data_IF_320356991590
#
_entry.id   IF_320356991590
#
_cell.length_a   1.000
_cell.length_b   1.000
_cell.length_c   1.000
_cell.angle_alpha   90.00
_cell.angle_beta   90.00
_cell.angle_gamma   90.00
#
_symmetry.space_group_name_H-M   'P 1'
#
loop_
_entity.id
_entity.type
_entity.pdbx_description
1 polymer ?
#
# COMPACT_ATOMS: atom_id res chain seq x y z
N UNK A 1 -3.13 6.25 21.62
CA UNK A 1 -3.46 5.42 21.05
C UNK A 1 -1.63 5.27 20.25
N UNK A 2 -0.77 4.29 20.64
CA UNK A 2 0.52 3.97 19.45
C UNK A 2 -0.28 4.00 18.02
N UNK A 3 0.45 4.41 17.04
CA UNK A 3 0.12 4.16 15.71
C UNK A 3 1.36 2.72 15.86
N UNK A 4 0.61 1.53 14.71
CA UNK A 4 1.98 1.11 14.86
C UNK A 4 2.39 1.07 13.23
N UNK A 5 3.49 0.95 12.98
CA UNK A 5 4.23 0.88 11.93
C UNK A 5 4.96 -0.39 11.94
N UNK A 6 4.43 -1.20 10.27
CA UNK A 6 4.83 -2.62 10.14
C UNK A 6 5.67 -2.57 9.17
N UNK A 7 7.15 -2.97 8.92
CA UNK A 7 7.85 -3.24 8.04
C UNK A 7 7.42 -4.25 6.53
N UNK A 8 7.34 -3.67 5.95
CA UNK A 8 7.26 -4.53 4.25
C UNK A 8 8.28 -4.65 3.54
N UNK A 9 7.94 -6.06 3.08
CA UNK A 9 9.05 -6.37 2.09
C UNK A 9 9.18 -5.39 0.99
N UNK A 10 10.59 -5.28 0.34
CA UNK A 10 11.42 -4.43 0.07
C UNK A 10 10.49 -3.93 -1.53
N UNK A 11 10.05 -2.75 -2.21
CA UNK A 11 9.59 -2.52 -3.82
C UNK A 11 10.55 -2.76 -4.41
N UNK A 12 11.22 -3.23 -5.65
CA UNK A 12 12.27 -3.27 -6.63
C UNK A 12 11.48 -2.35 -7.53
N UNK A 13 12.05 -1.22 -7.84
CA UNK A 13 12.09 0.14 -8.95
C UNK A 13 11.62 -0.24 -9.99
N UNK A 14 10.42 -0.12 -10.71
CA UNK A 14 10.15 -0.92 -11.93
C UNK A 14 10.06 -2.15 -12.33
N UNK A 15 9.15 -2.90 -10.68
CA UNK A 15 8.93 -4.25 -10.75
C UNK A 15 7.25 -4.13 -10.02
N UNK A 16 6.28 -4.84 -10.72
CA UNK A 16 5.58 -4.81 -9.96
C UNK A 16 5.45 -5.45 -8.27
N UNK A 17 4.86 -4.60 -7.53
CA UNK A 17 5.04 -5.17 -6.29
C UNK A 17 3.59 -5.36 -5.33
N UNK A 18 3.82 -7.08 -5.25
CA UNK A 18 2.78 -7.25 -3.96
C UNK A 18 2.83 -7.58 -2.88
N UNK A 19 1.76 -7.73 -2.53
CA UNK A 19 1.53 -7.68 -0.59
C UNK A 19 0.30 -8.30 -0.12
N UNK A 20 0.40 -8.94 0.34
CA UNK A 20 -1.07 -9.80 0.87
C UNK A 20 -0.58 -8.72 2.90
N UNK A 21 -2.04 -8.21 2.80
CA UNK A 21 -2.05 -7.95 4.87
C UNK A 21 -3.11 -8.45 5.38
N UNK A 22 -2.24 -9.51 6.31
CA UNK A 22 -3.33 -10.18 6.82
C UNK A 22 -3.78 -9.44 8.55
N UNK A 23 -4.98 -8.88 8.89
CA UNK A 23 -5.37 -8.53 9.69
C UNK A 23 -5.76 -8.96 10.98
N UNK A 24 -5.60 -9.41 12.68
CA UNK A 24 -5.91 -9.78 13.21
C UNK A 24 -7.67 -10.01 13.61
N UNK A 25 -8.14 -8.77 12.91
CA UNK A 25 -9.70 -8.24 13.35
C UNK A 25 -9.96 -8.00 11.49
N UNK A 26 -11.42 -8.35 11.96
CA UNK A 26 -12.59 -7.98 10.18
C UNK A 26 -12.26 -7.07 9.99
N UNK A 27 -10.98 -6.41 9.23
CA UNK A 27 -10.94 -4.90 8.92
C UNK A 27 -11.19 -4.90 7.63
N UNK A 28 -11.38 -5.64 6.74
CA UNK A 28 -12.07 -5.49 5.32
C UNK A 28 -13.43 -6.67 4.73
N UNK A 29 -14.75 -6.27 5.35
CA UNK A 29 -16.13 -6.36 4.76
C UNK A 29 -16.18 -6.54 3.35
N UNK A 30 -17.13 -7.38 2.82
CA UNK A 30 -17.46 -7.52 1.36
C UNK A 30 -17.30 -6.02 0.43
N UNK A 31 -18.00 -5.28 0.97
CA UNK A 31 -18.89 -3.89 0.65
C UNK A 31 -17.59 -3.10 0.74
N UNK A 32 -16.64 -3.34 1.29
CA UNK A 32 -15.19 -1.77 2.02
C UNK A 32 -14.85 -1.12 0.63
N UNK A 33 -14.96 -0.35 0.47
CA UNK A 33 -14.33 0.78 -0.31
C UNK A 33 -13.10 1.71 0.14
N UNK A 34 -12.03 0.64 -0.29
CA UNK A 34 -10.55 0.72 0.52
C UNK A 34 -9.34 1.49 -0.64
N UNK A 35 -9.37 2.83 0.25
CA UNK A 35 -7.92 3.70 -0.39
C UNK A 35 -6.79 3.91 0.30
N UNK A 36 -5.69 3.61 -0.68
CA UNK A 36 -4.44 3.84 0.16
C UNK A 36 -3.84 4.82 -0.68
N UNK A 37 -2.99 5.77 0.19
CA UNK A 37 -2.01 6.15 -0.62
C UNK A 37 -0.61 6.43 -0.14
N UNK A 38 0.56 5.85 -1.15
CA UNK A 38 2.21 5.87 -0.79
C UNK A 38 2.86 6.99 -0.99
N UNK A 39 3.36 7.55 -0.42
CA UNK A 39 4.39 8.77 0.18
C UNK A 39 5.35 8.51 0.54
N UNK A 40 6.89 9.45 0.08
CA UNK A 40 7.89 9.78 0.82
C UNK A 40 8.35 9.09 2.19
N UNK A 41 6.97 10.28 3.14
CA UNK A 41 7.21 9.90 4.40
C UNK A 41 5.47 10.48 4.48
N UNK A 42 5.18 10.17 5.93
CA UNK A 42 3.56 10.84 6.47
C UNK A 42 3.27 12.33 6.45
N UNK A 43 4.41 12.92 6.55
CA UNK A 43 4.44 14.69 6.48
C UNK A 43 4.70 15.05 4.70
N UNK A 44 4.68 14.03 3.63
CA UNK A 44 4.80 14.60 2.51
C UNK A 44 3.60 14.32 1.67
N UNK A 45 3.57 16.15 1.17
CA UNK A 45 2.29 16.48 0.13
C UNK A 45 1.95 15.59 -0.84
N UNK A 46 3.44 15.26 -1.26
CA UNK A 46 2.94 14.54 -3.17
C UNK A 46 2.73 13.12 -2.42
N UNK A 47 1.79 12.48 -3.61
CA UNK A 47 1.48 11.24 -3.76
C UNK A 47 2.27 10.48 -4.73
N UNK A 48 2.52 9.76 -4.42
CA UNK A 48 3.28 8.59 -5.53
C UNK A 48 2.94 7.54 -6.47
N UNK A 49 1.75 7.24 -5.22
CA UNK A 49 1.12 6.42 -5.88
C UNK A 49 -0.91 6.16 -5.23
N UNK A 50 -1.68 6.00 -5.67
CA UNK A 50 -2.94 5.77 -5.02
C UNK A 50 -3.51 4.05 -5.35
N UNK A 51 -3.76 3.75 -4.78
CA UNK A 51 -4.45 2.48 -4.50
C UNK A 51 -5.54 2.33 -3.89
N UNK A 52 -6.80 1.55 -4.94
CA UNK A 52 -8.23 1.83 -4.58
C UNK A 52 -8.47 0.07 -4.92
N UNK A 53 -9.46 -0.17 -4.12
CA UNK A 53 -10.92 -1.33 -4.36
C UNK A 53 -11.36 -1.43 -6.10
N UNK A 54 -11.46 0.10 -6.43
CA UNK A 54 -12.27 0.29 -7.82
C UNK A 54 -11.31 0.25 -9.22
N UNK A 55 -10.01 0.50 -8.66
CA UNK A 55 -9.19 0.14 -10.14
C UNK A 55 -8.63 -1.18 -9.72
N UNK A 56 -8.38 -2.18 -8.75
CA UNK A 56 -8.07 -3.39 -8.66
C UNK A 56 -6.67 -3.49 -7.95
N UNK A 57 -6.07 -2.64 -7.74
CA UNK A 57 -4.56 -2.32 -6.80
C UNK A 57 -4.90 -2.51 -5.34
N UNK A 58 -5.79 -2.55 -4.65
CA UNK A 58 -6.63 -3.34 -3.60
C UNK A 58 -7.53 -4.14 -3.88
N UNK A 59 -7.22 -5.83 -3.41
CA UNK A 59 -8.43 -6.78 -3.92
C UNK A 59 -8.67 -6.86 -2.28
N UNK A 60 -10.20 -7.19 -2.10
CA UNK A 60 -10.37 -7.92 -0.69
C UNK A 60 -10.40 -9.64 -0.89
N UNK A 61 -9.48 -10.34 0.15
CA UNK A 61 -9.50 -11.72 -0.57
C UNK A 61 -10.10 -12.42 0.97
N UNK A 62 -10.33 -11.74 1.51
CA UNK A 62 -11.08 -12.10 3.13
C UNK A 62 -11.76 -11.04 3.81
N UNK A 63 -12.37 -11.44 4.79
CA UNK A 63 -12.87 -10.08 5.91
C UNK A 63 -11.53 -9.95 6.58
N UNK A 64 -10.73 -10.67 6.84
CA UNK A 64 -8.60 -10.45 7.56
C UNK A 64 -7.54 -10.48 6.64
N UNK A 65 -8.43 -10.44 5.44
CA UNK A 65 -6.81 -10.93 4.16
C UNK A 65 -7.33 -9.92 2.97
N UNK A 66 -6.66 -8.59 2.88
CA UNK A 66 -6.13 -7.43 1.90
C UNK A 66 -5.06 -8.09 1.10
N UNK A 67 -5.06 -7.84 -0.92
CA UNK A 67 -4.04 -7.70 -1.64
C UNK A 67 -3.55 -7.10 -1.84
N UNK A 68 -2.53 -6.26 -1.87
CA UNK A 68 -2.35 -4.86 -2.21
C UNK A 68 -1.44 -5.13 -3.77
N UNK A 69 -1.35 -4.36 -4.70
CA UNK A 69 -0.41 -4.57 -6.19
C UNK A 69 0.04 -3.09 -6.15
N UNK A 70 0.99 -2.42 -6.42
CA UNK A 70 1.80 -1.18 -7.25
C UNK A 70 2.26 -1.97 -8.88
N UNK A 71 1.78 -1.52 -9.40
CA UNK A 71 2.05 -1.75 -10.81
C UNK A 71 3.50 -0.98 -11.18
N UNK A 72 3.97 -1.89 -11.95
CA UNK A 72 5.54 -1.37 -12.36
C UNK A 72 5.37 -0.05 -13.13
N UNK A 73 4.48 0.53 -13.90
CA UNK A 73 4.93 1.94 -14.30
C UNK A 73 5.05 3.19 -12.49
N UNK A 74 3.98 2.87 -11.74
CA UNK A 74 4.09 3.22 -10.50
C UNK A 74 5.26 3.32 -9.76
N UNK A 75 5.89 2.21 -9.75
CA UNK A 75 7.32 2.17 -8.68
C UNK A 75 8.41 2.60 -9.80
N UNK A 76 8.18 2.87 -10.96
CA UNK A 76 9.48 2.89 -11.72
C UNK A 76 9.63 4.73 -11.53
N UNK A 77 8.92 4.97 -10.29
CA UNK A 77 8.84 6.99 -10.21
C UNK A 77 9.64 6.57 -8.76
N UNK A 78 9.66 5.92 -8.32
CA UNK A 78 9.95 6.25 -6.75
C UNK A 78 11.58 5.81 -6.56
N UNK A 79 11.78 6.97 -5.71
CA UNK A 79 13.78 6.53 -5.53
C UNK A 79 13.87 5.66 -4.66
N UNK A 80 15.65 5.54 -4.11
CA UNK A 80 15.66 4.73 -3.23
C UNK A 80 15.47 5.05 -1.84
N UNK A 81 15.13 4.21 -1.21
CA UNK A 81 15.02 4.59 0.53
C UNK A 81 14.08 4.07 0.93
N UNK A 82 12.90 4.41 1.70
CA UNK A 82 11.94 3.83 1.85
C UNK A 82 10.54 4.57 1.62
N UNK A 83 9.43 4.21 1.00
CA UNK A 83 8.14 4.82 1.12
C UNK A 83 7.22 4.96 2.35
N UNK A 84 6.18 5.53 2.50
CA UNK A 84 5.24 5.08 3.77
C UNK A 84 3.73 4.68 2.82
N UNK A 85 3.00 4.25 3.51
CA UNK A 85 1.37 3.82 3.06
C UNK A 85 0.77 3.75 4.17
N UNK A 86 -0.99 4.19 4.03
CA UNK A 86 -1.80 4.11 5.07
C UNK A 86 -2.95 3.69 4.53
N UNK A 87 -4.17 3.12 4.94
CA UNK A 87 -5.00 2.84 4.58
C UNK A 87 -6.48 3.71 5.06
N UNK A 88 -7.34 4.12 4.26
CA UNK A 88 -8.78 3.92 4.92
C UNK A 88 -9.69 3.68 4.20
N UNK A 89 -11.07 3.78 4.90
CA UNK A 89 -12.24 3.19 4.30
C UNK A 89 -12.53 4.42 3.81
N UNK A 90 -13.21 4.77 2.80
CA UNK A 90 -14.28 5.75 2.19
C UNK A 90 -15.70 5.46 2.13
N UNK A 91 -15.89 3.63 2.48
CA UNK A 91 -17.45 3.85 2.29
C UNK A 91 -18.48 4.17 3.42
N UNK A 92 -17.35 4.61 4.29
CA UNK A 92 -18.02 5.28 5.54
C UNK A 92 -17.83 6.60 5.77
N UNK A 93 -18.37 7.38 6.81
CA UNK A 93 -18.58 8.74 6.66
C UNK A 93 -18.62 9.23 8.68
N UNK A 94 -17.30 9.80 8.74
CA UNK A 94 -16.10 10.53 8.26
C UNK A 94 -15.19 9.14 7.47
N UNK A 95 -14.61 9.05 6.84
CA UNK A 95 -13.65 8.19 6.11
C UNK A 95 -13.10 8.01 7.28
N UNK A 96 -12.84 6.40 7.38
CA UNK A 96 -12.40 5.52 8.59
C UNK A 96 -10.51 4.96 8.37
N UNK A 97 -9.60 5.93 8.99
CA UNK A 97 -8.60 5.35 8.82
C UNK A 97 -8.47 3.87 9.45
N UNK A 98 -7.82 2.77 8.70
CA UNK A 98 -7.56 1.54 9.83
C UNK A 98 -6.63 1.35 10.43
N UNK A 99 -5.73 2.62 10.82
CA UNK A 99 -4.84 2.54 11.97
C UNK A 99 -3.83 2.35 12.34
N UNK A 100 -3.12 2.05 11.12
CA UNK A 100 -1.86 1.91 10.98
C UNK A 100 -0.81 1.89 9.65
N UNK A 101 0.48 2.28 9.89
CA UNK A 101 1.55 2.43 8.76
C UNK A 101 2.01 1.37 8.19
N UNK A 102 2.51 1.14 6.87
CA UNK A 102 3.14 0.55 6.58
C UNK A 102 4.55 0.94 6.11
N UNK A 103 5.57 0.93 6.23
CA UNK A 103 7.06 1.61 6.37
C UNK A 103 7.45 0.05 4.74
N UNK A 104 7.75 0.55 3.98
CA UNK A 104 8.50 -0.36 2.50
C UNK A 104 9.88 0.35 2.34
N UNK A 105 10.74 -0.47 2.35
CA UNK A 105 12.05 -0.21 1.72
C UNK A 105 12.12 -0.23 0.30
N UNK A 106 12.56 0.96 -0.17
CA UNK A 106 12.35 0.87 -1.90
C UNK A 106 14.19 1.04 -2.43
N UNK A 107 14.50 -0.57 -3.28
CA UNK A 107 15.64 -0.65 -3.74
C UNK A 107 15.56 -0.86 -5.36
N UNK A 108 16.62 -0.41 -5.94
CA UNK A 108 17.15 -0.63 -7.29
C UNK A 108 17.49 -2.24 -7.39
N UNK A 109 16.62 -2.41 -8.03
CA UNK A 109 16.46 -4.25 -8.39
C UNK A 109 18.29 -4.37 -9.29
N UNK A 110 18.65 -5.32 -8.37
CA UNK A 110 20.21 -6.42 -8.76
C UNK A 110 20.12 -7.15 -10.52
N UNK A 111 18.93 -7.52 -10.82
CA UNK A 111 18.69 -7.82 -12.22
C UNK A 111 17.70 -7.04 -12.52
N UNK A 112 19.39 -6.27 -13.75
CA UNK A 112 18.80 -4.92 -14.28
C UNK A 112 18.93 -5.62 -15.76
N UNK A 113 17.97 -4.87 -16.69
CA UNK A 113 17.56 -5.23 -17.88
C UNK A 113 17.36 -6.76 -18.77
N UNK A 114 16.50 -7.25 -17.62
CA UNK A 114 15.48 -8.00 -18.33
C UNK A 114 14.58 -7.98 -19.31
N UNK A 115 14.86 -7.97 -20.66
CA UNK A 115 13.48 -7.57 -21.75
C UNK A 115 13.24 -8.74 -22.11
#
# INVERSE_FOLDING_TARGET
MSVAIVEGPAILIGYTYRLDLEAEAPLFPEMADIIAQVRLKPSATDILATLTTADGTLMRQSDCLLSLVIPAPDTANFEPGSVVLDMARVDVRPALPLGFFLEIPVMLPVTRGLS
#
